data_IF_084544946708
#
_entry.id   IF_084544946708
#
_cell.length_a   1.000
_cell.length_b   1.000
_cell.length_c   1.000
_cell.angle_alpha   90.00
_cell.angle_beta   90.00
_cell.angle_gamma   90.00
#
_symmetry.space_group_name_H-M   'P 1'
#
loop_
_entity.id
_entity.type
_entity.pdbx_description
1 polymer ?
#
# COMPACT_ATOMS: atom_id res chain seq x y z
N UNK A 1 13.97 7.18 15.67
CA UNK A 1 13.10 8.81 14.97
C UNK A 1 12.93 9.62 16.31
N UNK A 2 12.88 11.00 16.17
CA UNK A 2 11.91 11.44 17.34
C UNK A 2 11.09 12.48 16.29
N UNK A 3 9.79 12.10 16.65
CA UNK A 3 8.93 12.95 16.03
C UNK A 3 8.24 14.07 17.34
N UNK A 4 8.18 15.33 17.15
CA UNK A 4 7.79 16.46 17.68
C UNK A 4 6.15 16.50 17.76
N UNK A 5 5.41 16.22 18.57
CA UNK A 5 4.03 16.83 18.46
C UNK A 5 4.09 18.18 18.71
N UNK A 6 3.28 18.77 17.73
CA UNK A 6 3.13 20.15 18.13
C UNK A 6 1.45 20.63 18.43
N UNK A 7 1.37 20.73 20.45
CA UNK A 7 0.42 21.32 20.82
C UNK A 7 -0.86 20.22 21.23
N UNK A 8 -1.65 20.48 21.30
CA UNK A 8 -3.21 19.77 20.78
C UNK A 8 -3.98 19.37 19.95
N UNK A 9 -3.80 18.07 20.05
CA UNK A 9 -4.69 17.42 18.53
C UNK A 9 -4.13 17.54 17.69
N UNK A 10 -2.89 17.35 17.28
CA UNK A 10 -1.75 17.48 16.05
C UNK A 10 -1.81 16.02 15.55
N UNK A 11 -1.80 15.92 14.54
CA UNK A 11 -0.82 14.21 13.49
C UNK A 11 0.15 15.07 13.09
N UNK A 12 0.85 14.15 13.19
CA UNK A 12 2.57 13.96 12.40
C UNK A 12 2.96 12.97 11.40
N UNK A 13 3.25 13.10 10.76
CA UNK A 13 3.46 12.09 9.76
C UNK A 13 5.36 11.74 9.90
N UNK A 14 5.57 10.54 9.82
CA UNK A 14 6.77 10.30 9.62
C UNK A 14 7.18 9.97 8.55
N UNK A 15 8.56 10.84 8.00
CA UNK A 15 9.27 10.83 7.14
C UNK A 15 10.20 9.53 6.44
N UNK A 16 10.15 8.49 8.02
CA UNK A 16 10.52 7.59 7.93
C UNK A 16 9.50 6.07 7.84
N UNK A 17 10.15 4.91 6.67
CA UNK A 17 9.29 3.90 6.70
C UNK A 17 9.04 2.79 7.71
N UNK A 18 8.68 2.37 8.25
CA UNK A 18 9.16 1.47 8.93
C UNK A 18 8.40 -0.04 8.50
N UNK A 19 8.80 -0.88 8.92
CA UNK A 19 8.93 -2.28 9.05
C UNK A 19 8.28 -2.80 9.80
N UNK A 20 8.77 -3.02 10.97
CA UNK A 20 7.85 -2.63 11.98
C UNK A 20 8.51 -1.72 13.44
N UNK A 21 7.18 -1.59 14.13
CA UNK A 21 7.23 -0.49 15.57
C UNK A 21 7.54 -1.30 16.59
N UNK A 22 8.71 -1.39 17.67
CA UNK A 22 8.34 -2.09 18.28
C UNK A 22 7.88 -1.35 19.38
N UNK A 23 8.47 -0.36 20.01
CA UNK A 23 7.94 0.65 20.98
C UNK A 23 7.50 2.11 20.77
N UNK A 24 6.81 2.71 20.96
CA UNK A 24 6.67 4.32 20.89
C UNK A 24 6.55 4.47 22.37
N UNK A 25 7.51 5.66 22.82
CA UNK A 25 8.03 6.28 24.19
C UNK A 25 7.79 7.80 24.51
N UNK A 26 6.29 8.16 24.81
CA UNK A 26 6.26 9.96 24.62
C UNK A 26 7.54 10.31 25.71
N UNK A 27 7.78 11.40 25.13
CA UNK A 27 9.09 12.36 26.09
C UNK A 27 8.68 12.44 27.45
N UNK A 28 7.15 13.23 27.40
CA UNK A 28 6.78 13.75 28.46
C UNK A 28 5.51 12.90 28.97
N UNK A 29 4.73 13.20 29.86
CA UNK A 29 3.50 12.43 30.52
C UNK A 29 2.73 12.96 29.89
N UNK A 30 1.75 12.39 28.97
CA UNK A 30 0.28 12.29 28.00
C UNK A 30 -0.64 12.94 29.24
N UNK A 31 -0.59 12.74 30.76
CA UNK A 31 -1.90 12.70 31.23
C UNK A 31 -3.00 11.77 30.74
N UNK A 32 -4.50 11.99 30.71
CA UNK A 32 -5.27 11.69 30.19
C UNK A 32 -5.74 11.62 28.59
N UNK A 33 -5.02 12.15 27.94
CA UNK A 33 -4.99 12.06 26.56
C UNK A 33 -4.63 10.86 25.97
N UNK A 34 -5.01 10.42 24.92
CA UNK A 34 -4.43 9.53 23.87
C UNK A 34 -3.61 9.69 23.16
N UNK A 35 -2.83 8.96 22.47
CA UNK A 35 -1.89 8.57 21.12
C UNK A 35 -2.36 7.34 20.49
N UNK A 36 -2.55 7.83 19.05
CA UNK A 36 -3.22 7.00 18.33
C UNK A 36 -2.03 6.60 17.32
N UNK A 37 -1.62 5.33 17.13
CA UNK A 37 -0.11 5.00 16.00
C UNK A 37 -0.98 4.23 14.95
N UNK A 38 -0.36 4.87 13.91
CA UNK A 38 -1.47 4.37 12.76
C UNK A 38 -0.64 4.63 11.15
N UNK A 39 -0.83 4.04 10.56
CA UNK A 39 -0.52 4.58 8.59
C UNK A 39 -1.14 5.10 8.37
N UNK A 40 -0.15 6.76 8.07
CA UNK A 40 -0.99 7.78 7.44
C UNK A 40 -1.24 7.40 6.01
N UNK A 41 -2.34 8.10 5.44
CA UNK A 41 -2.89 7.76 3.76
C UNK A 41 -1.74 9.19 2.92
N UNK A 42 -1.25 9.47 1.89
CA UNK A 42 -1.42 8.52 0.97
C UNK A 42 -0.65 6.95 1.55
N UNK A 43 -0.35 5.85 1.53
CA UNK A 43 0.29 4.45 1.81
C UNK A 43 0.74 3.64 0.86
N UNK A 44 1.28 3.06 0.54
CA UNK A 44 1.79 2.41 -0.36
C UNK A 44 2.16 0.98 0.20
N UNK A 45 1.82 -0.25 -0.83
CA UNK A 45 2.33 -1.88 0.02
C UNK A 45 3.89 -2.13 -0.48
N UNK A 46 4.08 -2.93 -0.08
CA UNK A 46 5.91 -3.34 -0.95
C UNK A 46 5.25 -3.65 -2.15
N UNK A 47 5.86 -3.64 -3.49
CA UNK A 47 5.94 -4.27 -4.60
C UNK A 47 5.77 -5.72 -4.93
N UNK A 48 4.91 -6.07 -5.21
CA UNK A 48 4.87 -7.66 -5.55
C UNK A 48 5.12 -7.96 -7.12
N UNK A 49 6.79 -8.87 -7.06
CA UNK A 49 6.88 -9.29 -8.60
C UNK A 49 6.22 -10.03 -9.08
N UNK A 50 6.09 -9.98 -10.63
CA UNK A 50 4.68 -10.85 -11.29
C UNK A 50 6.23 -11.75 -12.04
N UNK A 51 5.34 -13.01 -12.54
CA UNK A 51 5.89 -13.94 -13.32
C UNK A 51 5.72 -13.86 -15.00
N UNK A 52 6.21 -12.25 -15.98
CA UNK A 52 5.62 -11.42 -17.20
C UNK A 52 6.22 -12.42 -18.15
N UNK A 53 7.38 -13.65 -17.79
CA UNK A 53 7.90 -14.79 -18.76
C UNK A 53 6.88 -15.49 -19.14
N UNK A 54 5.82 -16.14 -18.08
CA UNK A 54 4.69 -16.97 -18.40
C UNK A 54 3.47 -16.61 -19.83
N UNK A 55 4.03 -16.95 -20.62
CA UNK A 55 3.68 -16.57 -22.08
C UNK A 55 2.16 -17.33 -22.05
N UNK A 56 1.84 -18.23 -21.38
CA UNK A 56 0.42 -19.14 -21.93
C UNK A 56 -0.68 -18.80 -21.12
N UNK A 57 -1.22 -18.02 -21.51
CA UNK A 57 -2.71 -17.85 -20.76
C UNK A 57 -2.86 -17.67 -19.30
N UNK A 58 -1.81 -17.39 -18.39
CA UNK A 58 -1.93 -17.50 -16.59
C UNK A 58 -2.51 -15.93 -16.55
N UNK A 59 -3.32 -15.67 -17.08
CA UNK A 59 -4.20 -14.17 -16.45
C UNK A 59 -3.22 -13.98 -14.91
N UNK A 60 -3.02 -12.79 -14.29
CA UNK A 60 -3.70 -12.30 -13.03
C UNK A 60 -4.72 -12.08 -12.20
N UNK A 61 -5.08 -12.59 -11.44
CA UNK A 61 -5.97 -12.54 -10.44
C UNK A 61 -5.74 -11.35 -9.57
N UNK A 62 -6.68 -10.66 -9.28
CA UNK A 62 -7.04 -9.54 -8.12
C UNK A 62 -7.82 -9.91 -7.73
N UNK A 63 -7.76 -9.47 -5.91
CA UNK A 63 -8.58 -9.70 -5.06
C UNK A 63 -8.44 -8.86 -3.54
N UNK A 64 -9.12 -7.88 -3.84
CA UNK A 64 -9.70 -6.96 -2.75
C UNK A 64 -10.28 -7.11 -1.50
N UNK A 65 -10.48 -7.45 -0.55
CA UNK A 65 -11.29 -7.39 0.77
C UNK A 65 -10.85 -6.37 1.41
N UNK A 66 -12.09 -5.44 1.90
CA UNK A 66 -11.71 -4.32 2.72
C UNK A 66 -12.44 -4.28 3.77
N UNK A 67 -12.43 -3.87 5.14
CA UNK A 67 -13.33 -3.78 6.55
C UNK A 67 -13.29 -2.48 6.87
N UNK A 68 -14.23 -1.77 7.07
CA UNK A 68 -14.23 -0.15 7.07
C UNK A 68 -14.21 0.79 6.22
N UNK A 69 -13.87 1.81 6.40
CA UNK A 69 -13.64 3.02 4.99
C UNK A 69 -12.22 2.89 4.42
N UNK A 70 -12.00 2.75 3.46
CA UNK A 70 -11.00 3.11 3.16
C UNK A 70 -10.98 3.04 1.13
N UNK A 71 -10.22 4.47 0.68
CA UNK A 71 -10.21 4.75 -0.59
C UNK A 71 -8.47 4.23 -1.12
N UNK A 72 -8.92 3.60 -2.13
CA UNK A 72 -7.41 2.64 -2.60
C UNK A 72 -7.64 2.85 -4.23
N UNK A 73 -6.15 2.24 -4.52
CA UNK A 73 -5.87 2.07 -6.03
C UNK A 73 -5.13 0.53 -6.06
N UNK A 74 -5.05 -0.15 -7.12
CA UNK A 74 -4.26 -1.03 -7.77
C UNK A 74 -3.80 -0.53 -8.66
N UNK A 75 -2.24 -0.38 -8.03
CA UNK A 75 -1.06 0.15 -9.14
C UNK A 75 0.12 -1.04 -9.82
N UNK A 76 0.08 -0.67 -11.39
CA UNK A 76 0.99 -1.31 -11.94
C UNK A 76 2.14 -1.20 -12.39
N UNK A 77 3.20 -1.54 -13.11
CA UNK A 77 4.45 -1.03 -13.67
C UNK A 77 4.80 -1.89 -14.76
N UNK A 78 5.40 -1.21 -15.83
CA UNK A 78 6.17 -2.18 -16.52
C UNK A 78 7.50 -1.85 -16.74
N UNK A 79 8.12 -1.14 -15.71
CA UNK A 79 9.73 -0.72 -15.53
C UNK A 79 10.13 -2.04 -14.67
N UNK A 80 11.32 -2.00 -14.82
CA UNK A 80 12.33 -3.13 -14.26
C UNK A 80 12.81 -2.37 -12.33
N UNK A 81 11.60 -2.19 -11.90
CA UNK A 81 11.66 -2.19 -9.78
C UNK A 81 12.55 -2.95 -9.51
N UNK A 82 13.10 -3.66 -9.74
CA UNK A 82 13.98 -4.50 -8.95
C UNK A 82 15.22 -4.52 -8.94
N UNK A 83 15.73 -3.86 -10.74
CA UNK A 83 17.53 -3.23 -10.46
C UNK A 83 17.76 -2.62 -9.85
N UNK A 84 17.39 -2.20 -9.16
CA UNK A 84 18.06 -0.74 -8.04
C UNK A 84 17.35 -0.33 -7.19
N UNK A 85 17.51 0.52 -6.17
CA UNK A 85 16.64 0.98 -5.34
C UNK A 85 16.16 2.40 -5.92
N UNK A 86 16.90 3.36 -6.90
CA UNK A 86 16.77 4.29 -7.97
C UNK A 86 16.13 4.11 -8.76
N UNK A 87 15.64 2.35 -9.43
CA UNK A 87 14.92 1.98 -10.72
C UNK A 87 13.38 2.09 -9.62
N UNK A 88 13.65 1.52 -8.35
CA UNK A 88 11.73 2.10 -7.71
C UNK A 88 11.33 3.39 -7.65
N UNK A 89 12.29 4.16 -7.12
CA UNK A 89 11.64 5.34 -7.13
C UNK A 89 11.30 6.03 -8.30
N UNK A 90 11.98 5.60 -9.41
CA UNK A 90 11.81 6.53 -10.98
C UNK A 90 10.78 5.92 -11.28
N UNK A 91 10.07 4.79 -11.24
CA UNK A 91 9.29 3.85 -11.97
C UNK A 91 7.84 4.40 -12.23
N UNK A 92 7.21 4.75 -13.05
CA UNK A 92 5.83 5.07 -13.81
C UNK A 92 4.84 4.09 -13.06
N UNK A 93 4.11 4.39 -12.33
CA UNK A 93 3.21 3.61 -11.49
C UNK A 93 1.74 4.21 -12.51
N UNK A 94 1.04 3.18 -12.79
CA UNK A 94 -0.50 2.83 -13.44
C UNK A 94 -1.56 2.36 -12.72
N UNK A 95 -2.33 2.93 -12.62
CA UNK A 95 -3.60 2.72 -12.16
C UNK A 95 -4.45 1.69 -12.52
N UNK A 96 -4.97 0.29 -11.84
CA UNK A 96 -5.40 -0.30 -12.78
C UNK A 96 -7.04 -0.04 -13.29
N UNK A 97 -7.31 -0.16 -14.68
CA UNK A 97 -8.87 0.08 -15.47
C UNK A 97 -9.63 0.16 -14.59
N UNK A 98 -9.77 -0.51 -13.62
CA UNK A 98 -11.44 -0.71 -12.87
C UNK A 98 -10.92 -1.09 -11.54
N UNK A 99 -10.08 -0.44 -10.69
CA UNK A 99 -9.45 -0.61 -9.18
C UNK A 99 -8.80 0.47 -9.30
N UNK A 100 -9.85 1.49 -9.32
CA UNK A 100 -8.70 2.84 -9.12
C UNK A 100 -9.82 4.17 -8.31
N UNK A 101 -9.50 4.27 -7.18
CA UNK A 101 -9.86 5.22 -5.94
C UNK A 101 -11.28 4.61 -5.42
N UNK A 102 -11.15 3.24 -5.67
CA UNK A 102 -12.22 2.11 -5.00
C UNK A 102 -12.23 2.41 -3.66
N UNK A 103 -13.60 2.10 -3.40
CA UNK A 103 -14.14 2.31 -2.07
C UNK A 103 -15.29 0.87 -1.08
N UNK A 104 -15.19 -0.01 -2.14
CA UNK A 104 -15.74 -1.44 -1.74
C UNK A 104 -14.63 -2.32 -1.99
N UNK A 105 -14.85 -3.79 -1.45
CA UNK A 105 -14.29 -4.89 -1.87
C UNK A 105 -14.85 -5.12 -3.58
N UNK A 106 -13.75 -5.75 -4.05
CA UNK A 106 -13.56 -5.84 -5.48
C UNK A 106 -12.40 -6.80 -6.12
N UNK A 107 -13.21 -7.09 -7.47
CA UNK A 107 -12.10 -8.17 -7.95
C UNK A 107 -11.35 -7.67 -9.25
N UNK A 108 -10.40 -8.12 -10.01
CA UNK A 108 -10.19 -7.68 -10.92
C UNK A 108 -9.16 -8.49 -11.63
N UNK A 109 -8.61 -8.39 -12.77
CA UNK A 109 -7.32 -9.65 -13.65
C UNK A 109 -6.55 -8.05 -14.36
N UNK A 110 -5.33 -8.62 -14.84
CA UNK A 110 -4.40 -8.53 -16.16
C UNK A 110 -4.39 -9.23 -17.17
N UNK A 111 -4.92 -8.96 -18.11
CA UNK A 111 -4.81 -9.75 -19.92
C UNK A 111 -3.20 -9.76 -20.10
N UNK A 112 -2.73 -8.59 -19.84
CA UNK A 112 -1.65 -8.03 -19.92
C UNK A 112 -0.14 -8.39 -19.32
N UNK A 113 1.12 -8.78 -19.92
CA UNK A 113 2.21 -9.56 -18.82
C UNK A 113 2.28 -7.47 -17.84
N UNK A 114 2.81 -7.50 -16.52
CA UNK A 114 2.69 -6.36 -16.21
C UNK A 114 4.05 -7.13 -14.88
N UNK A 115 4.93 -5.62 -14.94
CA UNK A 115 6.30 -5.99 -14.26
C UNK A 115 6.44 -6.63 -12.64
N UNK A 116 5.63 -5.50 -11.79
CA UNK A 116 5.33 -5.57 -10.85
C UNK A 116 4.07 -4.95 -10.13
N UNK A 117 3.15 -5.08 -9.36
CA UNK A 117 2.01 -4.95 -8.74
C UNK A 117 2.31 -4.32 -7.18
N UNK A 118 1.45 -3.43 -7.15
CA UNK A 118 1.23 -2.50 -5.18
C UNK A 118 0.23 -2.25 -5.27
N UNK A 119 0.10 -2.12 -4.20
CA UNK A 119 -1.43 -1.14 -3.39
C UNK A 119 -1.06 -0.08 -2.99
N UNK A 120 -2.07 0.85 -3.27
CA UNK A 120 -1.82 2.22 -2.51
C UNK A 120 -3.66 2.42 -2.23
N UNK A 121 -2.99 3.20 -0.54
CA UNK A 121 -4.10 3.43 0.01
C UNK A 121 -4.35 4.70 0.10
N UNK A 122 -5.66 5.95 -0.14
CA UNK A 122 -6.01 7.40 -0.62
C UNK A 122 -5.97 7.77 0.81
N UNK A 123 -6.87 7.25 1.17
CA UNK A 123 -7.50 7.60 2.46
C UNK A 123 -8.14 5.90 3.27
N UNK A 124 -8.20 6.53 4.59
CA UNK A 124 -8.31 5.23 5.56
C UNK A 124 -9.01 5.52 6.91
N UNK A 125 -9.90 5.51 7.41
CA UNK A 125 -10.45 5.32 8.68
C UNK A 125 -9.32 4.46 10.37
N UNK A 126 -9.55 4.69 10.95
CA UNK A 126 -8.96 4.12 12.20
C UNK A 126 -9.51 3.05 12.28
N UNK A 127 -9.02 1.72 12.83
CA UNK A 127 -9.66 0.45 12.33
C UNK A 127 -10.08 -0.30 11.35
N UNK A 128 -9.92 0.16 10.15
CA UNK A 128 -9.62 0.03 8.67
C UNK A 128 -8.70 -1.37 8.56
N UNK A 129 -9.51 -1.87 7.73
CA UNK A 129 -7.98 -3.07 7.14
C UNK A 129 -8.52 -3.43 5.72
N UNK A 130 -7.18 -4.11 5.38
CA UNK A 130 -7.64 -4.54 3.59
C UNK A 130 -6.66 -5.82 3.36
N UNK A 131 -7.44 -6.58 3.18
CA UNK A 131 -6.81 -8.11 2.32
C UNK A 131 -6.30 -7.95 0.84
N UNK A 132 -5.40 -7.65 0.65
CA UNK A 132 -5.32 -7.69 -1.36
C UNK A 132 -4.72 -8.83 -1.68
N UNK A 133 -4.82 -9.67 -2.77
CA UNK A 133 -4.71 -11.18 -3.00
C UNK A 133 -4.00 -11.15 -4.48
N UNK A 134 -3.57 -11.49 -5.15
CA UNK A 134 -2.52 -11.29 -6.03
C UNK A 134 -2.19 -13.16 -6.71
N UNK A 135 -3.05 -13.48 -7.23
CA UNK A 135 -3.17 -15.18 -7.96
C UNK A 135 -2.51 -14.84 -9.40
N UNK A 136 -1.52 -15.74 -9.48
CA UNK A 136 -0.56 -16.09 -10.86
C UNK A 136 -1.14 -16.99 -11.45
N UNK A 137 -1.80 -17.83 -12.29
CA UNK A 137 -1.84 -18.94 -12.78
C UNK A 137 -0.45 -19.21 -13.33
N UNK A 138 -0.25 -20.68 -12.84
CA UNK A 138 1.34 -20.87 -13.27
C UNK A 138 0.98 -22.46 -14.05
N UNK A 139 2.22 -22.56 -15.07
CA UNK A 139 1.94 -23.59 -15.55
C UNK A 139 2.51 -25.26 -14.99
#
# INVERSE_FOLDING_TARGET
ETIALPGTSATVTSTKYFKTLTSVTPSATIGSDTMDIGWAAPSVSQMYPVDYHSVTGGGISLGVTITGTINFDVQHTLDDVFASVAASQAANWFDHSSIAADTASTDGNYAFPVRAIRFLTNTVTNGATVSFNILQGSR
#
